data_IF_685061213329
#
_entry.id   IF_685061213329
#
_cell.length_a   1.000
_cell.length_b   1.000
_cell.length_c   1.000
_cell.angle_alpha   90.00
_cell.angle_beta   90.00
_cell.angle_gamma   90.00
#
_symmetry.space_group_name_H-M   'P 1'
#
loop_
_entity.id
_entity.type
_entity.pdbx_description
1 polymer ?
#
# COMPACT_ATOMS: atom_id res chain seq x y z
N UNK A 1 -19.81 19.08 13.39
CA UNK A 1 -19.64 18.66 11.97
C UNK A 1 -19.49 19.30 11.59
N UNK A 2 -19.31 20.43 11.35
CA UNK A 2 -18.35 21.53 10.07
C UNK A 2 -16.78 20.32 10.15
N UNK A 3 -16.20 20.58 11.52
CA UNK A 3 -14.81 19.94 11.63
C UNK A 3 -14.73 18.45 11.17
N UNK A 4 -15.70 17.66 11.26
CA UNK A 4 -16.10 16.31 10.72
C UNK A 4 -15.72 16.37 8.82
N UNK A 5 -16.60 17.20 8.13
CA UNK A 5 -16.84 16.97 7.09
C UNK A 5 -15.41 17.91 6.38
N UNK A 6 -14.88 18.83 6.89
CA UNK A 6 -13.58 19.38 6.98
C UNK A 6 -12.74 18.40 6.45
N UNK A 7 -12.56 17.20 7.60
CA UNK A 7 -11.63 16.54 7.91
C UNK A 7 -11.23 15.21 6.59
N UNK A 8 -12.25 15.36 6.88
CA UNK A 8 -12.70 14.41 5.61
C UNK A 8 -12.82 14.73 4.30
N UNK A 9 -12.78 16.09 3.91
CA UNK A 9 -12.30 16.78 2.49
C UNK A 9 -10.52 16.59 2.82
N UNK A 10 -10.59 16.76 3.74
CA UNK A 10 -8.79 17.13 3.97
C UNK A 10 -8.46 15.58 3.78
N UNK A 11 -8.79 14.59 4.43
CA UNK A 11 -8.18 13.18 4.36
C UNK A 11 -8.66 12.88 2.88
N UNK A 12 -9.51 13.32 1.53
CA UNK A 12 -9.70 13.23 0.62
C UNK A 12 -10.78 11.86 0.57
N UNK A 13 -11.90 11.66 1.37
CA UNK A 13 -12.85 10.57 1.77
C UNK A 13 -14.04 11.36 1.16
N UNK A 14 -14.08 12.92 0.93
CA UNK A 14 -15.20 13.42 0.49
C UNK A 14 -15.20 14.67 -0.35
N UNK A 15 -15.96 14.94 -1.26
CA UNK A 15 -15.20 16.06 -2.57
C UNK A 15 -16.06 17.54 -1.61
N UNK A 16 -15.12 18.51 -1.79
CA UNK A 16 -15.56 20.01 -1.55
C UNK A 16 -16.96 20.38 -1.70
N UNK A 17 -17.31 19.63 -2.73
CA UNK A 17 -18.87 19.93 -3.36
C UNK A 17 -19.76 19.39 -2.10
N UNK A 18 -19.68 17.94 -2.05
CA UNK A 18 -20.52 17.04 -1.55
C UNK A 18 -20.23 17.36 0.18
N UNK A 19 -19.53 17.59 0.37
CA UNK A 19 -19.11 18.51 1.64
C UNK A 19 -19.88 19.68 2.36
N UNK A 20 -20.29 20.64 1.00
CA UNK A 20 -20.70 21.71 1.03
C UNK A 20 -22.29 21.39 1.19
N UNK A 21 -22.83 20.21 0.37
CA UNK A 21 -23.78 19.52 0.07
C UNK A 21 -24.59 19.24 1.61
N UNK A 22 -23.97 18.57 1.97
CA UNK A 22 -24.27 17.74 3.53
C UNK A 22 -24.20 18.47 4.34
N UNK A 23 -23.40 19.60 4.45
CA UNK A 23 -23.40 21.16 5.12
C UNK A 23 -24.49 21.79 4.88
N UNK A 24 -25.32 22.09 3.88
CA UNK A 24 -26.68 22.83 2.81
C UNK A 24 -28.15 22.13 3.80
N UNK A 25 -27.84 20.98 3.47
CA UNK A 25 -29.40 19.84 3.54
C UNK A 25 -29.20 19.77 5.03
N UNK A 26 -28.66 19.81 6.21
CA UNK A 26 -28.27 19.79 7.58
C UNK A 26 -29.11 21.19 8.50
N UNK A 27 -29.16 22.16 7.35
CA UNK A 27 -29.98 23.79 7.92
C UNK A 27 -31.48 23.64 7.74
N UNK A 28 -31.46 22.37 7.81
CA UNK A 28 -33.69 22.54 8.08
C UNK A 28 -34.01 21.28 7.93
N UNK A 29 -34.36 20.45 8.63
CA UNK A 29 -34.96 19.05 9.61
C UNK A 29 -35.47 17.97 8.59
N UNK A 30 -34.02 17.86 7.92
CA UNK A 30 -34.10 16.18 7.17
C UNK A 30 -33.49 15.18 8.44
N UNK A 31 -34.68 13.96 8.13
CA UNK A 31 -34.03 13.09 8.60
C UNK A 31 -32.94 11.86 8.69
N UNK A 32 -31.93 12.15 8.98
CA UNK A 32 -30.91 11.07 8.92
C UNK A 32 -29.49 11.99 9.22
N UNK A 33 -29.07 12.42 10.62
CA UNK A 33 -28.11 13.29 11.13
C UNK A 33 -26.60 12.17 10.77
N UNK A 34 -25.78 12.83 9.75
CA UNK A 34 -24.48 12.35 9.77
C UNK A 34 -24.07 12.39 10.43
N UNK A 35 -23.67 12.00 11.80
CA UNK A 35 -22.98 12.27 13.06
C UNK A 35 -21.84 11.38 13.29
N UNK A 36 -21.48 10.52 11.74
CA UNK A 36 -20.36 9.12 11.99
C UNK A 36 -19.68 9.38 10.72
N UNK A 37 -18.65 9.05 10.26
CA UNK A 37 -17.97 8.98 9.36
C UNK A 37 -18.51 7.21 8.37
N UNK A 38 -19.44 6.12 9.37
CA UNK A 38 -20.11 5.58 8.46
C UNK A 38 -21.04 5.65 8.06
N UNK A 39 -21.56 6.64 8.13
CA UNK A 39 -23.08 7.38 7.70
C UNK A 39 -22.70 8.00 6.66
N UNK A 40 -21.72 9.07 6.62
CA UNK A 40 -21.25 9.52 5.80
C UNK A 40 -21.01 8.62 4.30
N UNK A 41 -19.95 7.24 4.57
CA UNK A 41 -19.17 6.55 3.56
C UNK A 41 -20.34 5.57 3.14
N UNK A 42 -21.24 5.66 3.78
CA UNK A 42 -23.20 4.90 3.72
C UNK A 42 -23.63 6.00 2.27
N UNK A 43 -24.16 6.91 2.50
CA UNK A 43 -24.69 7.80 1.78
C UNK A 43 -23.67 7.87 0.51
N UNK A 44 -22.23 7.66 0.58
CA UNK A 44 -21.08 8.17 -0.56
C UNK A 44 -21.40 6.95 -1.36
N UNK A 45 -21.49 5.27 -0.70
CA UNK A 45 -21.67 4.21 -1.34
C UNK A 45 -23.10 4.53 -2.25
N UNK A 46 -24.40 4.85 -1.84
CA UNK A 46 -25.44 5.47 -2.36
C UNK A 46 -25.23 6.28 -3.56
N UNK A 47 -25.08 7.37 -3.46
CA UNK A 47 -24.66 8.53 -4.39
C UNK A 47 -24.04 8.09 -5.80
N UNK A 48 -22.96 7.21 -5.70
CA UNK A 48 -21.83 6.96 -5.93
C UNK A 48 -22.11 5.72 -6.76
N UNK A 49 -22.63 4.93 -6.11
CA UNK A 49 -23.38 3.70 -6.48
C UNK A 49 -21.88 2.44 -6.42
N UNK A 50 -21.57 2.81 -5.98
CA UNK A 50 -20.27 1.52 -4.88
C UNK A 50 -20.68 1.26 -4.04
N UNK A 51 -20.17 0.06 -3.46
CA UNK A 51 -20.70 -0.60 -2.37
C UNK A 51 -20.02 -0.75 -1.23
N UNK A 52 -20.69 -0.71 -0.35
CA UNK A 52 -20.40 -0.64 1.21
C UNK A 52 -19.70 -2.07 1.99
N UNK A 53 -18.70 -1.56 2.95
CA UNK A 53 -18.91 -2.72 3.71
C UNK A 53 -18.34 -2.54 5.06
N UNK A 54 -19.00 -2.90 6.24
CA UNK A 54 -18.27 -2.47 7.62
C UNK A 54 -16.76 -3.34 7.57
N UNK A 55 -15.93 -4.01 7.16
CA UNK A 55 -15.16 -5.29 7.10
C UNK A 55 -15.34 -6.32 8.32
N UNK A 56 -16.13 -6.21 9.34
CA UNK A 56 -16.23 -7.00 10.72
C UNK A 56 -16.32 -8.75 11.23
N UNK A 57 -16.76 -9.20 9.25
CA UNK A 57 -16.53 -10.52 9.23
C UNK A 57 -16.22 -10.91 8.09
N UNK A 58 -15.38 -10.07 7.29
CA UNK A 58 -14.50 -10.24 5.57
C UNK A 58 -13.02 -11.45 5.67
N UNK A 59 -13.82 -12.43 5.63
CA UNK A 59 -12.15 -13.41 5.27
C UNK A 59 -11.79 -12.93 4.09
N UNK A 60 -10.63 -12.48 4.31
CA UNK A 60 -9.60 -12.37 2.93
C UNK A 60 -8.70 -13.14 2.89
N UNK A 61 -8.87 -13.81 1.95
CA UNK A 61 -7.44 -14.25 1.51
C UNK A 61 -6.47 -14.53 1.02
N UNK A 62 -5.28 -14.84 1.41
CA UNK A 62 -3.87 -14.82 2.32
C UNK A 62 -2.90 -14.65 0.07
N UNK A 63 -3.78 -15.14 -0.71
CA UNK A 63 -3.41 -15.32 -1.79
C UNK A 63 -4.07 -14.03 -2.55
N UNK A 64 -4.69 -13.58 -2.22
CA UNK A 64 -5.42 -12.22 -2.98
C UNK A 64 -4.14 -11.12 -2.43
N UNK A 65 -4.14 -11.20 -0.83
CA UNK A 65 -3.70 -10.48 -0.55
C UNK A 65 -1.53 -10.17 -1.23
N UNK A 66 -1.07 -11.38 -1.24
CA UNK A 66 0.33 -11.63 -2.12
C UNK A 66 0.22 -11.01 -3.43
N UNK A 67 -1.12 -10.63 -3.95
CA UNK A 67 -0.90 -9.72 -5.56
C UNK A 67 -0.62 -9.22 -5.66
N UNK A 68 -0.51 -8.02 -4.24
CA UNK A 68 -0.13 -6.52 -3.96
C UNK A 68 0.74 -6.37 -3.30
N UNK A 69 1.64 -5.03 -3.42
CA UNK A 69 2.50 -4.70 -2.95
C UNK A 69 2.31 -4.22 -1.49
N UNK A 70 2.44 -4.57 -0.30
CA UNK A 70 2.01 -4.40 1.32
C UNK A 70 2.46 -2.73 1.46
N UNK A 71 3.45 -2.38 1.23
CA UNK A 71 3.66 -1.20 1.33
C UNK A 71 2.80 -0.06 0.10
N UNK A 72 2.04 -0.42 -0.65
CA UNK A 72 1.71 0.26 -1.80
C UNK A 72 0.17 0.07 -0.58
N UNK A 73 -0.61 -1.19 -0.21
CA UNK A 73 -1.68 -1.51 0.37
C UNK A 73 -1.86 -0.60 1.33
N UNK A 74 -0.45 -0.74 2.56
CA UNK A 74 -0.02 0.15 3.33
C UNK A 74 -0.29 2.16 3.46
N UNK A 75 0.53 2.36 2.18
CA UNK A 75 0.42 3.44 2.05
C UNK A 75 -0.83 4.32 1.57
N UNK A 76 -1.39 3.57 0.99
CA UNK A 76 -2.51 4.04 0.28
C UNK A 76 -3.82 3.80 0.96
N UNK A 77 -3.70 2.77 1.99
CA UNK A 77 -4.85 2.61 2.76
C UNK A 77 -5.85 1.69 2.13
N UNK A 78 -5.24 0.98 1.27
CA UNK A 78 -6.31 0.14 0.37
C UNK A 78 -6.02 -0.98 0.79
N UNK A 79 -7.40 -1.95 1.11
CA UNK A 79 -7.19 -3.47 1.64
C UNK A 79 -7.88 -4.33 0.48
N UNK A 80 -7.00 -5.35 -0.35
CA UNK A 80 -7.87 -6.11 -0.81
C UNK A 80 -8.51 -7.35 -0.01
N UNK A 81 -9.85 -7.22 -0.85
CA UNK A 81 -11.20 -8.24 -0.13
C UNK A 81 -10.95 -9.80 -0.57
N UNK A 82 -11.85 -9.96 -2.01
CA UNK A 82 -11.63 -10.97 -2.56
C UNK A 82 -11.52 -10.96 -4.49
N UNK A 83 -11.15 -12.02 -4.75
CA UNK A 83 -11.14 -12.21 -6.49
C UNK A 83 -11.90 -13.08 -6.90
N UNK A 84 -12.59 -12.31 -7.91
CA UNK A 84 -13.80 -13.08 -8.34
C UNK A 84 -14.02 -12.66 -10.21
N UNK A 85 -13.59 -13.57 -10.98
CA UNK A 85 -13.71 -13.59 -12.22
C UNK A 85 -12.49 -12.69 -12.97
N UNK A 86 -11.42 -12.23 -12.96
CA UNK A 86 -10.53 -11.12 -13.18
C UNK A 86 -10.35 -9.97 -12.43
N UNK A 87 -11.38 -10.03 -11.30
CA UNK A 87 -11.37 -8.60 -10.98
C UNK A 87 -11.26 -9.02 -9.31
N UNK A 88 -10.82 -7.41 -8.68
CA UNK A 88 -10.53 -7.47 -7.19
C UNK A 88 -11.41 -6.69 -6.79
N UNK A 89 -11.96 -7.24 -5.49
CA UNK A 89 -12.64 -6.10 -4.49
C UNK A 89 -11.49 -5.09 -3.54
N UNK A 90 -11.53 -3.85 -3.71
CA UNK A 90 -10.79 -3.14 -2.92
C UNK A 90 -11.57 -2.28 -2.10
N UNK A 91 -11.04 -2.68 -0.50
CA UNK A 91 -11.55 -1.54 0.54
C UNK A 91 -10.74 -0.68 0.34
N UNK A 92 -11.59 0.45 0.51
CA UNK A 92 -11.65 1.93 0.33
C UNK A 92 -11.96 3.10 1.54
N UNK A 93 -11.52 3.54 2.13
CA UNK A 93 -12.19 4.91 2.73
C UNK A 93 -12.33 6.12 1.75
N UNK A 94 -11.26 6.06 1.18
CA UNK A 94 -10.75 7.41 -0.18
C UNK A 94 -11.83 7.43 -1.65
N UNK A 95 -12.57 7.53 -1.62
CA UNK A 95 -13.44 7.18 -2.87
C UNK A 95 -12.39 7.65 -4.22
N UNK A 96 -12.18 9.16 -3.75
CA UNK A 96 -11.75 10.11 -4.77
C UNK A 96 -9.77 10.37 -5.19
N UNK A 97 -9.59 9.59 -3.83
CA UNK A 97 -8.08 9.42 -4.28
C UNK A 97 -7.60 8.28 -5.30
N UNK A 98 -8.20 8.05 -6.29
CA UNK A 98 -7.55 7.19 -7.84
C UNK A 98 -6.02 6.76 -7.81
N UNK A 99 -5.23 7.64 -7.07
CA UNK A 99 -4.00 6.89 -7.65
C UNK A 99 -3.34 6.01 -6.86
N UNK A 100 -3.95 5.69 -6.10
CA UNK A 100 -3.58 3.86 -5.37
C UNK A 100 -4.02 2.89 -6.12
N UNK A 101 -5.59 3.69 -6.47
CA UNK A 101 -6.03 2.06 -7.08
C UNK A 101 -5.36 2.37 -8.59
N UNK A 102 -4.91 3.41 -9.12
CA UNK A 102 -4.88 3.44 -10.71
C UNK A 102 -3.56 2.56 -10.69
N UNK A 103 -2.45 2.64 -9.70
CA UNK A 103 -1.08 1.87 -9.79
C UNK A 103 -1.32 0.46 -9.41
N UNK A 104 -2.01 0.46 -8.90
CA UNK A 104 -2.20 -1.48 -8.28
C UNK A 104 -3.10 -1.66 -9.63
N UNK A 105 -4.04 -1.40 -10.09
CA UNK A 105 -4.79 -1.91 -11.34
C UNK A 105 -3.40 -1.88 -12.73
N UNK A 106 -2.92 -0.89 -12.64
CA UNK A 106 -1.50 -0.73 -13.83
C UNK A 106 -0.40 -1.94 -13.32
N UNK A 107 0.00 -1.91 -12.14
CA UNK A 107 1.03 -3.36 -11.38
C UNK A 107 0.58 -4.69 -12.16
N UNK A 108 -1.06 -5.23 -11.74
CA UNK A 108 -1.95 -6.64 -11.44
C UNK A 108 -2.28 -6.66 -12.80
N UNK A 109 -2.74 -5.58 -13.68
CA UNK A 109 -3.55 -5.57 -15.07
C UNK A 109 -5.21 -6.06 -14.58
N UNK A 110 -5.58 -6.20 -13.44
CA UNK A 110 -6.74 -6.80 -12.93
C UNK A 110 -7.22 -5.56 -12.53
N UNK A 111 -8.76 -5.92 -12.74
CA UNK A 111 -9.95 -4.80 -12.31
C UNK A 111 -10.42 -5.17 -11.22
N UNK A 112 -10.10 -3.24 -10.81
CA UNK A 112 -9.91 -3.55 -9.10
C UNK A 112 -11.34 -2.63 -9.19
N UNK A 113 -12.68 -3.30 -8.12
CA UNK A 113 -13.65 -2.91 -7.79
C UNK A 113 -13.47 -2.14 -6.84
N UNK A 114 -13.45 -0.95 -6.32
CA UNK A 114 -13.61 -0.03 -5.16
C UNK A 114 -14.89 -0.63 -4.50
N UNK A 115 -14.63 -0.45 -2.88
CA UNK A 115 -15.81 -0.87 -2.01
C UNK A 115 -15.30 0.30 -1.18
N UNK A 116 -16.64 1.12 -0.31
CA UNK A 116 -15.99 1.94 0.49
C UNK A 116 -16.32 1.19 1.97
N UNK A 117 -15.44 1.27 2.76
CA UNK A 117 -15.09 0.98 4.27
C UNK A 117 -14.48 2.16 5.28
N UNK A 118 -15.08 1.75 6.38
CA UNK A 118 -14.24 2.98 7.43
C UNK A 118 -12.59 2.87 7.88
N UNK A 119 -12.62 3.95 7.71
CA UNK A 119 -10.72 4.07 7.55
C UNK A 119 -10.40 3.40 8.91
N UNK A 120 -10.97 3.58 10.15
CA UNK A 120 -10.44 2.51 11.17
C UNK A 120 -10.63 1.05 11.01
N UNK A 121 -11.69 0.48 10.38
CA UNK A 121 -11.28 -0.94 9.86
C UNK A 121 -10.61 -1.21 9.05
N UNK A 122 -10.20 -0.65 7.64
CA UNK A 122 -9.31 -0.98 7.01
C UNK A 122 -7.71 -1.14 7.59
N UNK A 123 -7.56 0.22 8.63
CA UNK A 123 -6.56 0.09 9.16
C UNK A 123 -6.29 -0.91 9.93
N UNK A 124 -7.29 -1.51 11.01
CA UNK A 124 -7.36 -2.41 11.67
C UNK A 124 -7.00 -3.73 11.49
N UNK A 125 -7.67 -3.86 10.21
CA UNK A 125 -7.54 -5.38 9.25
C UNK A 125 -6.14 -5.43 8.49
N UNK A 126 -5.79 -4.14 7.96
CA UNK A 126 -4.58 -4.25 7.31
C UNK A 126 -3.16 -4.78 8.19
N UNK A 127 -3.36 -4.19 9.64
CA UNK A 127 -2.35 -4.32 10.71
C UNK A 127 -2.66 -6.05 10.82
N UNK A 128 -3.68 -6.47 11.16
CA UNK A 128 -4.02 -7.62 11.64
C UNK A 128 -3.39 -8.40 10.45
N UNK A 129 -3.85 -8.76 9.58
CA UNK A 129 -3.02 -9.65 7.94
C UNK A 129 -1.71 -9.59 7.31
N UNK A 130 -1.27 -8.17 7.56
CA UNK A 130 -0.01 -7.99 7.04
C UNK A 130 0.88 -7.88 8.24
N UNK A 131 0.51 -8.00 9.60
CA UNK A 131 0.97 -7.98 10.73
C UNK A 131 2.28 -7.16 10.86
N UNK A 132 3.09 -7.09 12.25
CA UNK A 132 4.35 -6.85 12.76
C UNK A 132 4.97 -5.82 11.96
N UNK A 133 5.02 -6.09 10.39
CA UNK A 133 5.66 -5.48 9.71
C UNK A 133 5.30 -3.89 9.62
N UNK A 134 4.25 -4.01 10.13
CA UNK A 134 3.49 -2.27 10.55
C UNK A 134 4.01 -1.69 11.31
N UNK A 135 4.31 -1.94 12.08
CA UNK A 135 4.98 -1.57 13.63
C UNK A 135 6.93 -1.12 13.01
N UNK A 136 7.35 -2.06 12.27
CA UNK A 136 8.33 -2.46 12.05
C UNK A 136 8.93 -1.18 11.11
N UNK A 137 7.69 -0.67 10.21
CA UNK A 137 7.26 0.83 9.28
C UNK A 137 7.69 1.35 10.87
N UNK A 138 6.79 1.64 11.74
CA UNK A 138 6.51 2.67 12.27
C UNK A 138 8.39 3.02 12.91
N UNK A 139 8.96 2.01 13.07
CA UNK A 139 10.59 2.54 13.71
C UNK A 139 11.29 2.66 12.31
N UNK A 140 10.84 3.06 10.95
CA UNK A 140 11.07 3.66 10.08
C UNK A 140 10.77 4.83 9.36
N UNK A 141 9.81 5.10 10.47
CA UNK A 141 9.22 6.69 10.53
C UNK A 141 10.56 7.64 11.05
N UNK A 142 11.31 7.20 11.98
CA UNK A 142 12.59 8.17 12.20
C UNK A 142 13.74 8.46 11.30
N UNK A 143 13.92 7.37 10.20
CA UNK A 143 14.66 7.10 9.17
C UNK A 143 14.40 7.79 7.70
N UNK A 144 14.49 9.15 7.99
CA UNK A 144 13.94 10.12 7.21
C UNK A 144 14.77 9.95 5.54
N UNK A 145 15.15 8.90 5.19
CA UNK A 145 16.11 8.51 4.27
C UNK A 145 16.02 7.32 3.35
N UNK A 146 15.28 6.49 3.44
CA UNK A 146 14.28 5.74 2.29
C UNK A 146 14.10 6.16 1.62
N UNK A 147 14.72 7.12 0.82
CA UNK A 147 14.16 8.12 -0.96
C UNK A 147 13.71 6.84 -1.52
N UNK A 148 12.83 6.26 -1.76
CA UNK A 148 12.66 5.05 -3.49
C UNK A 148 11.79 6.86 -4.13
N UNK A 149 12.96 7.12 -4.67
CA UNK A 149 12.88 8.00 -5.74
C UNK A 149 11.29 8.58 -6.41
N UNK A 150 10.93 9.70 -5.86
CA UNK A 150 10.18 10.28 -6.72
C UNK A 150 10.90 10.63 -7.77
N UNK A 151 11.13 10.41 -9.00
CA UNK A 151 11.40 11.30 -10.05
C UNK A 151 10.61 11.48 -10.90
N UNK A 152 9.99 12.60 -11.41
CA UNK A 152 9.19 12.56 -12.56
C UNK A 152 9.86 12.16 -14.18
N UNK A 153 10.12 11.38 -14.44
CA UNK A 153 10.44 10.62 -15.65
C UNK A 153 9.15 10.78 -16.49
N UNK A 154 9.23 11.40 -17.44
CA UNK A 154 8.56 11.93 -18.66
C UNK A 154 8.40 10.55 -19.24
N UNK A 155 6.93 10.32 -19.71
CA UNK A 155 6.39 9.01 -20.30
C UNK A 155 7.04 9.54 -21.71
N UNK A 156 8.08 8.51 -21.46
CA UNK A 156 8.27 7.11 -22.96
C UNK A 156 9.51 6.71 -22.72
N UNK A 157 10.40 6.01 -22.00
CA UNK A 157 11.86 6.34 -22.22
C UNK A 157 11.80 4.74 -21.69
N UNK A 158 12.00 3.46 -22.12
CA UNK A 158 12.80 2.38 -21.13
C UNK A 158 11.92 1.37 -20.42
N UNK A 159 10.87 0.86 -21.05
CA UNK A 159 10.49 -0.79 -19.95
C UNK A 159 12.05 -1.33 -19.56
N UNK A 160 13.01 -1.72 -20.08
CA UNK A 160 13.57 -2.49 -20.08
C UNK A 160 14.67 -1.52 -18.82
N UNK A 161 14.59 -0.77 -18.79
CA UNK A 161 15.27 -0.19 -17.39
C UNK A 161 14.47 -0.19 -16.17
N UNK A 162 12.94 -0.24 -16.38
CA UNK A 162 12.04 -0.77 -15.59
C UNK A 162 11.97 -2.08 -14.73
N UNK A 163 12.44 -2.78 -15.80
CA UNK A 163 12.13 -4.32 -15.38
C UNK A 163 13.89 -4.56 -14.85
N UNK A 164 14.82 -4.30 -14.77
CA UNK A 164 15.79 -3.77 -14.11
C UNK A 164 16.49 -3.70 -12.97
N UNK A 165 15.20 -1.83 -12.80
CA UNK A 165 14.83 -1.80 -11.27
C UNK A 165 14.29 -2.33 -10.69
N UNK A 166 13.28 -3.20 -11.10
CA UNK A 166 12.25 -4.36 -10.16
C UNK A 166 13.23 -5.59 -10.06
N UNK A 167 13.65 -5.79 -10.29
CA UNK A 167 14.65 -7.05 -10.24
C UNK A 167 15.98 -6.74 -9.26
N UNK A 168 16.08 -5.50 -9.48
CA UNK A 168 17.76 -5.02 -8.22
C UNK A 168 16.66 -4.37 -6.54
N UNK A 169 15.31 -3.85 -6.94
CA UNK A 169 14.36 -4.27 -5.75
C UNK A 169 14.29 -5.14 -5.35
N UNK A 170 13.73 -6.38 -5.81
CA UNK A 170 13.61 -8.08 -5.37
C UNK A 170 14.67 -8.54 -4.89
N UNK A 171 15.74 -8.33 -5.28
CA UNK A 171 16.70 -9.03 -4.88
C UNK A 171 17.30 -8.07 -3.13
N UNK A 172 17.42 -7.33 -3.36
CA UNK A 172 17.79 -6.01 -2.18
C UNK A 172 16.92 -7.03 -1.06
N UNK A 173 15.86 -7.14 -1.53
CA UNK A 173 14.22 -6.87 -0.44
C UNK A 173 14.20 -8.77 0.25
N UNK A 174 15.36 -9.48 -1.33
CA UNK A 174 15.59 -10.91 -0.18
C UNK A 174 16.00 -10.89 0.31
N UNK A 175 17.34 -10.36 0.36
CA UNK A 175 19.24 -10.13 1.19
C UNK A 175 18.44 -9.91 2.45
N UNK A 176 17.72 -8.83 2.55
CA UNK A 176 17.13 -8.41 4.19
C UNK A 176 16.23 -8.95 4.64
N UNK A 177 15.36 -9.89 4.17
CA UNK A 177 14.08 -11.01 4.07
C UNK A 177 15.30 -11.88 4.94
N UNK A 178 16.39 -12.66 3.89
CA UNK A 178 16.94 -13.75 4.07
C UNK A 178 18.13 -13.81 5.65
N UNK A 179 18.79 -12.42 5.52
CA UNK A 179 18.98 -12.01 7.02
C UNK A 179 18.37 -11.98 7.95
N UNK A 180 16.98 -11.62 8.17
CA UNK A 180 16.25 -11.80 9.08
C UNK A 180 16.04 -13.27 9.55
N UNK A 181 15.66 -14.31 8.82
CA UNK A 181 15.22 -15.34 8.72
C UNK A 181 16.43 -16.35 9.48
N UNK A 182 17.79 -15.91 8.73
CA UNK A 182 18.67 -16.21 9.23
C UNK A 182 19.42 -15.77 11.02
N UNK A 183 18.61 -14.66 11.25
CA UNK A 183 19.11 -14.06 12.49
C UNK A 183 20.31 -13.34 12.30
N UNK A 184 20.88 -13.53 11.10
CA UNK A 184 22.14 -12.58 11.08
C UNK A 184 22.18 -10.87 11.72
N UNK A 185 23.17 -10.73 11.88
CA UNK A 185 23.52 -9.41 12.74
C UNK A 185 23.79 -8.66 12.28
N UNK A 186 24.45 -8.84 10.85
CA UNK A 186 25.64 -7.93 9.94
C UNK A 186 25.29 -8.53 8.64
N UNK A 187 25.17 -7.70 7.69
CA UNK A 187 25.15 -7.90 5.86
C UNK A 187 26.29 -7.26 5.47
N UNK A 188 27.13 -7.98 5.12
CA UNK A 188 28.43 -7.16 4.78
C UNK A 188 27.95 -7.41 2.97
N UNK A 189 28.20 -6.09 2.01
CA UNK A 189 27.99 -6.02 0.93
C UNK A 189 29.51 -5.57 0.21
N UNK A 190 30.12 -6.21 0.39
CA UNK A 190 31.48 -5.95 -0.77
C UNK A 190 31.75 -5.79 -2.29
N UNK A 191 31.93 -4.93 -2.69
CA UNK A 191 32.10 -4.97 -4.46
C UNK A 191 33.71 -4.76 -4.40
N UNK A 192 34.05 -5.78 -5.08
CA UNK A 192 35.27 -6.52 -6.10
C UNK A 192 35.26 -5.70 -7.14
N UNK A 193 36.41 -6.11 -7.75
CA UNK A 193 36.87 -5.17 -9.10
C UNK A 193 35.88 -6.13 -10.37
N UNK A 194 35.72 -7.55 -10.13
CA UNK A 194 34.76 -8.14 -11.05
C UNK A 194 33.60 -8.93 -10.51
N UNK A 195 32.83 -8.74 -9.17
CA UNK A 195 32.24 -8.88 -8.28
C UNK A 195 31.31 -8.44 -7.67
N UNK A 196 30.20 -8.28 -7.12
CA UNK A 196 29.99 -7.94 -5.56
C UNK A 196 29.70 -8.91 -4.58
N UNK A 197 30.26 -9.31 -4.03
CA UNK A 197 30.01 -10.38 -2.69
C UNK A 197 29.63 -9.77 -1.38
N UNK A 198 28.21 -10.89 -1.38
CA UNK A 198 27.65 -10.51 -0.32
C UNK A 198 27.71 -12.03 1.08
N UNK A 199 27.82 -11.27 2.50
CA UNK A 199 28.05 -12.30 3.39
C UNK A 199 27.01 -11.89 4.68
N UNK A 200 26.64 -12.96 5.44
CA UNK A 200 25.96 -12.53 6.37
C UNK A 200 26.71 -12.85 7.74
N UNK A 201 26.98 -12.26 8.94
CA UNK A 201 27.81 -12.60 10.50
C UNK A 201 26.20 -13.16 11.02
N UNK A 202 26.25 -14.80 11.28
CA UNK A 202 25.10 -15.07 11.95
C UNK A 202 26.38 -15.91 12.99
N UNK A 203 25.83 -16.04 14.03
CA UNK A 203 26.23 -16.28 15.35
C UNK A 203 27.92 -16.15 15.53
N UNK A 204 28.51 -14.50 15.03
CA UNK A 204 29.57 -14.19 14.98
C UNK A 204 30.77 -14.91 14.22
N UNK A 205 29.84 -15.91 13.05
CA UNK A 205 30.94 -16.25 11.69
C UNK A 205 30.23 -15.78 10.54
N UNK A 206 31.44 -15.51 9.41
CA UNK A 206 30.59 -14.94 7.85
C UNK A 206 30.48 -16.16 7.56
N UNK A 207 29.06 -15.79 6.49
CA UNK A 207 28.99 -17.20 5.48
C UNK A 207 28.53 -15.98 4.50
N UNK A 208 28.97 -16.84 3.38
CA UNK A 208 28.85 -16.16 1.94
C UNK A 208 27.34 -16.51 1.47
N UNK A 209 26.91 -15.93 0.49
CA UNK A 209 25.55 -15.54 0.13
C UNK A 209 26.11 -15.73 -1.83
N UNK A 210 25.28 -16.45 -2.65
CA UNK A 210 25.40 -16.28 -4.24
C UNK A 210 24.59 -15.43 -4.32
N UNK A 211 25.00 -14.31 -5.01
CA UNK A 211 24.75 -13.49 -6.26
C UNK A 211 24.47 -13.52 -7.60
N UNK A 212 22.86 -13.39 -7.50
CA UNK A 212 22.75 -13.87 -8.79
C UNK A 212 23.26 -13.01 -9.91
N UNK A 213 23.60 -14.10 -11.23
CA UNK A 213 24.35 -13.43 -12.29
C UNK A 213 23.62 -12.13 -13.17
N UNK A 214 22.57 -11.99 -13.01
CA UNK A 214 22.02 -10.34 -13.74
C UNK A 214 22.64 -9.35 -12.63
N UNK A 215 22.70 -9.41 -11.20
CA UNK A 215 23.20 -8.37 -10.45
C UNK A 215 24.61 -7.88 -11.10
N UNK A 216 25.07 -8.65 -11.83
CA UNK A 216 26.75 -8.57 -11.86
C UNK A 216 27.16 -7.74 -12.95
N UNK A 217 25.87 -7.52 -13.85
CA UNK A 217 26.02 -6.43 -14.75
C UNK A 217 26.39 -4.87 -14.62
N UNK A 218 26.18 -4.24 -12.75
CA UNK A 218 26.10 -3.10 -12.84
C UNK A 218 27.15 -2.66 -12.31
N UNK A 219 28.51 -3.15 -12.71
CA UNK A 219 29.75 -2.31 -12.19
C UNK A 219 29.89 -1.25 -13.50
N UNK A 220 30.53 0.03 -12.41
CA UNK A 220 31.02 1.15 -13.35
C UNK A 220 31.53 0.70 -14.23
#
# INVERSE_FOLDING_TARGET
MTDLLQLMVESRQLSASDAEWLAKQHGDGAEGSFDSEPEILRWLAQEYAVSYSDLEQVEVEKEVLSLFPARLLLKEELLPLQRSNGSVDIATSRLFATQGLDTLKSLTGLKLNPVLAPSEAIQREIKKRLGVGADTIDTLKDDASFQVVHDELSVDTDLENAAEDASIIRFVNQVLSDAIDLRATDIHLEPFENELQIRYRIDGVLQDVPVPSEIKRFQP
#
